data_IF_367489138952
#
_entry.id   IF_367489138952
#
_cell.length_a   1.000
_cell.length_b   1.000
_cell.length_c   1.000
_cell.angle_alpha   90.00
_cell.angle_beta   90.00
_cell.angle_gamma   90.00
#
_symmetry.space_group_name_H-M   'P 1'
#
loop_
_entity.id
_entity.type
_entity.pdbx_description
1 polymer ?
#
# COMPACT_ATOMS: atom_id res chain seq x y z
N UNK A 1 -28.17 -13.23 -10.98
CA UNK A 1 -27.39 -13.34 -12.24
C UNK A 1 -26.34 -12.25 -12.40
N UNK A 2 -25.29 -11.89 -11.73
CA UNK A 2 -24.09 -11.13 -11.93
C UNK A 2 -23.44 -11.74 -13.36
N UNK A 3 -23.27 -11.53 -14.85
CA UNK A 3 -22.53 -12.38 -15.64
C UNK A 3 -21.22 -10.83 -15.18
N UNK A 4 -20.02 -11.99 -14.71
CA UNK A 4 -18.75 -11.42 -15.10
C UNK A 4 -18.00 -10.71 -16.15
N UNK A 5 -18.35 -9.83 -15.81
CA UNK A 5 -16.93 -9.39 -16.97
C UNK A 5 -15.73 -9.55 -16.36
N UNK A 6 -14.82 -10.29 -16.59
CA UNK A 6 -13.58 -10.29 -16.85
C UNK A 6 -12.66 -9.46 -17.66
N UNK A 7 -12.56 -8.16 -17.15
CA UNK A 7 -11.80 -6.80 -18.20
C UNK A 7 -10.46 -8.07 -17.92
N UNK A 8 -9.96 -8.85 -19.73
CA UNK A 8 -8.87 -8.57 -19.45
C UNK A 8 -8.33 -7.46 -19.93
N UNK A 9 -7.31 -7.48 -18.71
CA UNK A 9 -6.45 -6.46 -18.97
C UNK A 9 -5.30 -6.88 -19.95
N UNK A 10 -5.42 -6.85 -21.75
CA UNK A 10 -4.31 -7.61 -22.13
C UNK A 10 -2.99 -6.72 -22.16
N UNK A 11 -2.39 -7.51 -21.50
CA UNK A 11 -0.99 -6.69 -21.23
C UNK A 11 -0.31 -6.02 -22.54
N UNK A 12 -0.77 -4.48 -22.76
CA UNK A 12 -0.14 -4.08 -23.82
C UNK A 12 1.75 -4.26 -23.63
N UNK A 13 1.21 -5.02 -24.75
CA UNK A 13 3.21 -5.75 -25.46
C UNK A 13 3.03 -4.28 -26.52
N UNK A 14 3.45 -3.27 -25.90
CA UNK A 14 4.25 -2.49 -27.14
C UNK A 14 5.39 -3.12 -27.84
N UNK A 15 4.81 -4.04 -29.28
CA UNK A 15 5.41 -4.61 -29.85
C UNK A 15 4.63 -4.78 -31.07
N UNK A 16 4.93 -3.44 -32.04
CA UNK A 16 4.27 -3.93 -33.06
C UNK A 16 6.10 -2.79 -33.89
N UNK A 17 6.89 -3.26 -34.20
CA UNK A 17 8.04 -2.94 -35.25
C UNK A 17 7.66 -3.74 -36.45
N UNK A 18 6.59 -2.72 -36.84
CA UNK A 18 5.99 -3.08 -38.77
C UNK A 18 7.17 -2.14 -39.68
N UNK A 19 7.73 -3.32 -40.06
CA UNK A 19 8.77 -3.52 -41.29
C UNK A 19 8.10 -2.57 -42.06
N UNK A 20 7.86 -1.67 -42.76
CA UNK A 20 7.50 -1.13 -43.94
C UNK A 20 8.36 -0.93 -45.19
N UNK A 21 8.48 -1.61 -46.16
CA UNK A 21 9.12 -1.14 -47.10
C UNK A 21 8.66 -0.08 -47.82
N UNK A 22 8.83 0.70 -48.25
CA UNK A 22 9.03 2.08 -49.36
C UNK A 22 9.91 2.49 -50.25
N UNK A 23 9.79 2.12 -51.63
CA UNK A 23 11.30 2.38 -52.74
C UNK A 23 10.91 3.94 -52.97
N UNK A 24 12.57 4.42 -53.27
CA UNK A 24 12.88 5.73 -54.10
C UNK A 24 11.88 6.21 -54.81
N UNK A 25 12.29 7.75 -55.28
CA UNK A 25 12.22 8.22 -56.05
C UNK A 25 12.81 9.57 -55.86
N UNK A 26 14.33 9.75 -56.56
CA UNK A 26 14.75 11.31 -56.92
C UNK A 26 14.45 12.70 -57.10
N UNK A 27 15.20 13.41 -56.43
CA UNK A 27 16.32 14.13 -56.55
C UNK A 27 15.44 16.13 -57.02
N UNK A 28 16.01 17.31 -56.65
CA UNK A 28 16.85 17.71 -56.64
C UNK A 28 16.60 19.06 -55.81
N UNK A 29 17.81 19.83 -55.24
CA UNK A 29 18.02 21.34 -54.81
C UNK A 29 18.62 21.32 -53.76
N UNK A 30 20.60 21.85 -53.48
CA UNK A 30 20.78 22.56 -53.42
C UNK A 30 20.71 23.62 -52.30
N UNK A 31 21.56 23.33 -51.17
CA UNK A 31 22.53 24.37 -50.98
C UNK A 31 22.98 24.38 -49.28
N UNK A 32 24.84 24.52 -48.94
CA UNK A 32 25.43 25.19 -48.63
C UNK A 32 25.29 25.44 -46.89
N UNK A 33 25.80 25.24 -46.12
CA UNK A 33 27.29 25.21 -45.43
C UNK A 33 28.11 25.05 -44.40
N UNK A 34 28.95 23.74 -44.44
CA UNK A 34 30.69 24.20 -43.15
C UNK A 34 30.47 23.77 -42.18
N UNK A 35 30.75 22.55 -41.72
CA UNK A 35 32.01 22.42 -41.34
C UNK A 35 32.18 23.22 -39.84
N UNK A 36 32.48 22.23 -38.66
CA UNK A 36 33.88 21.22 -38.24
C UNK A 36 33.76 20.36 -37.16
N UNK A 37 34.62 19.45 -37.25
CA UNK A 37 35.00 18.55 -35.87
C UNK A 37 35.91 19.54 -35.67
N UNK A 38 36.35 19.25 -33.52
CA UNK A 38 37.18 19.43 -33.18
C UNK A 38 37.58 18.27 -31.89
N UNK A 39 38.60 17.30 -31.42
CA UNK A 39 38.79 16.59 -30.82
C UNK A 39 39.88 16.66 -29.86
N UNK A 40 39.77 16.81 -28.65
CA UNK A 40 40.24 16.92 -27.32
C UNK A 40 41.09 17.68 -26.64
N UNK A 41 41.95 17.75 -25.63
CA UNK A 41 41.97 16.62 -24.94
C UNK A 41 41.96 16.64 -23.09
N UNK A 42 42.24 15.68 -22.70
CA UNK A 42 42.17 15.34 -20.65
C UNK A 42 43.68 15.64 -20.54
N UNK A 43 43.69 16.67 -19.44
CA UNK A 43 44.65 15.70 -17.96
C UNK A 43 44.34 16.70 -16.73
N UNK A 44 44.34 16.05 -15.59
CA UNK A 44 44.72 15.94 -14.64
C UNK A 44 44.26 16.64 -13.37
N UNK A 45 43.62 16.11 -12.28
CA UNK A 45 43.30 16.41 -10.70
C UNK A 45 43.69 18.07 -10.30
N UNK A 46 42.77 17.91 -9.56
CA UNK A 46 42.92 18.94 -8.31
C UNK A 46 41.68 19.45 -7.73
N UNK A 47 41.26 18.68 -6.89
CA UNK A 47 40.30 19.41 -5.41
C UNK A 47 40.00 20.55 -5.36
N UNK A 48 38.63 21.04 -5.06
CA UNK A 48 38.37 21.88 -3.98
C UNK A 48 37.15 21.98 -4.07
N UNK A 49 36.56 21.83 -2.80
CA UNK A 49 35.48 21.65 -1.83
C UNK A 49 35.09 22.71 -2.24
N UNK A 50 33.40 22.91 -2.94
CA UNK A 50 32.42 24.25 -2.18
C UNK A 50 31.16 23.57 -2.48
N UNK A 51 30.01 23.06 -1.49
CA UNK A 51 28.85 22.97 -1.31
C UNK A 51 27.66 23.86 -2.07
N UNK A 52 27.26 23.37 -3.31
CA UNK A 52 25.85 23.95 -3.35
C UNK A 52 24.57 23.83 -3.71
N UNK A 53 23.29 24.00 -2.91
CA UNK A 53 22.57 24.04 -2.31
C UNK A 53 21.31 23.98 -3.72
N UNK A 54 20.93 23.13 -4.50
CA UNK A 54 19.91 22.54 -5.41
C UNK A 54 20.00 21.09 -5.65
N UNK A 55 19.87 20.50 -4.78
CA UNK A 55 19.27 19.23 -5.17
C UNK A 55 17.45 19.41 -5.01
N UNK A 56 16.57 19.11 -6.08
CA UNK A 56 15.10 18.81 -5.50
C UNK A 56 15.33 17.57 -4.62
N UNK A 57 14.89 17.27 -3.56
CA UNK A 57 14.68 15.85 -2.90
C UNK A 57 13.71 15.06 -3.40
N UNK A 58 14.66 14.22 -4.58
CA UNK A 58 14.05 13.39 -5.07
C UNK A 58 14.58 12.16 -4.48
N UNK A 59 13.84 12.20 -3.21
CA UNK A 59 13.98 10.27 -2.60
C UNK A 59 13.43 9.37 -3.39
N UNK A 60 14.55 9.33 -4.26
CA UNK A 60 14.58 7.78 -5.20
C UNK A 60 15.13 6.74 -4.15
N UNK A 61 13.88 5.79 -4.24
CA UNK A 61 14.40 4.67 -3.53
C UNK A 61 15.31 3.80 -4.34
N UNK A 62 16.36 3.88 -3.69
CA UNK A 62 17.63 3.23 -4.51
C UNK A 62 17.41 1.64 -4.33
N UNK A 63 17.15 0.41 -5.94
CA UNK A 63 16.78 -0.57 -5.80
C UNK A 63 18.24 -0.79 -6.10
N UNK A 64 19.19 -0.49 -6.21
CA UNK A 64 20.28 -1.31 -6.72
C UNK A 64 21.62 -2.08 -5.73
N UNK A 65 20.77 -2.44 -5.00
CA UNK A 65 21.73 -3.05 -4.14
C UNK A 65 21.40 -4.76 -3.53
N UNK A 66 21.74 -5.67 -4.57
CA UNK A 66 21.60 -7.00 -4.24
C UNK A 66 22.27 -7.92 -3.06
N UNK A 67 22.75 -7.02 -2.13
CA UNK A 67 23.58 -7.38 -0.69
C UNK A 67 22.46 -6.94 0.38
N UNK A 68 21.30 -6.31 -0.17
CA UNK A 68 19.89 -5.96 1.20
C UNK A 68 18.64 -6.59 0.85
N UNK A 69 19.17 -7.98 0.32
CA UNK A 69 17.76 -9.06 0.12
C UNK A 69 17.84 -10.16 0.84
N UNK A 70 18.61 -10.04 1.81
CA UNK A 70 18.47 -10.76 2.96
C UNK A 70 18.37 -10.51 3.88
N UNK A 71 18.03 -9.17 4.25
CA UNK A 71 17.76 -8.62 5.68
C UNK A 71 16.88 -7.63 5.57
N UNK A 72 15.69 -7.76 5.15
CA UNK A 72 14.49 -6.62 5.06
C UNK A 72 13.85 -7.19 6.53
N UNK A 73 14.66 -6.50 7.59
CA UNK A 73 14.11 -5.67 8.89
C UNK A 73 12.62 -5.41 8.33
N UNK A 74 11.31 -6.28 8.62
CA UNK A 74 9.79 -5.82 8.57
C UNK A 74 10.42 -4.57 9.63
N UNK A 75 9.46 -3.61 9.15
CA UNK A 75 9.58 -2.40 9.82
C UNK A 75 8.95 -2.74 10.83
N UNK A 76 9.62 -2.07 11.71
CA UNK A 76 9.49 -2.27 13.59
C UNK A 76 8.26 -1.39 13.38
N UNK A 77 7.15 -2.17 13.95
CA UNK A 77 5.87 -1.89 13.92
C UNK A 77 5.48 -0.95 15.29
N UNK A 78 4.72 0.05 15.35
CA UNK A 78 4.41 0.71 16.30
C UNK A 78 2.70 0.82 17.18
N UNK A 79 2.49 0.54 17.84
CA UNK A 79 1.82 0.60 18.77
C UNK A 79 1.19 1.55 19.77
N UNK A 80 -0.50 2.10 20.08
CA UNK A 80 -0.48 3.02 21.14
C UNK A 80 -1.20 2.22 22.02
N UNK A 81 -0.53 2.10 23.60
CA UNK A 81 -0.85 1.64 24.65
C UNK A 81 -1.45 2.87 25.85
N UNK A 82 -2.62 2.77 26.43
CA UNK A 82 -3.45 3.49 26.65
C UNK A 82 -3.46 2.69 28.74
N UNK A 83 -3.36 3.86 29.36
CA UNK A 83 -4.09 3.73 30.99
C UNK A 83 -5.67 3.93 31.00
N UNK A 84 -6.19 3.70 32.12
CA UNK A 84 -7.65 4.05 32.24
C UNK A 84 -7.31 5.80 32.34
N UNK A 85 -6.75 6.32 32.48
CA UNK A 85 -6.59 7.74 33.01
C UNK A 85 -6.62 8.51 31.28
N UNK A 86 -6.66 7.21 30.60
CA UNK A 86 -6.16 8.00 29.16
C UNK A 86 -4.96 8.23 28.94
N UNK A 87 -3.63 8.63 29.66
CA UNK A 87 -2.71 8.75 29.24
C UNK A 87 -1.76 7.43 28.69
N UNK A 88 -1.09 8.07 27.45
CA UNK A 88 -0.73 6.82 26.00
C UNK A 88 0.70 7.14 26.22
N UNK A 89 1.78 5.43 25.84
CA UNK A 89 2.77 5.98 25.39
C UNK A 89 2.87 4.74 23.70
N UNK A 90 3.52 5.38 22.83
CA UNK A 90 3.68 4.52 22.17
C UNK A 90 4.95 3.57 22.26
N UNK A 91 4.96 2.36 21.49
CA UNK A 91 6.14 1.04 21.66
C UNK A 91 6.17 0.76 20.23
N UNK A 92 7.76 0.44 20.32
CA UNK A 92 7.74 -0.22 18.82
C UNK A 92 7.95 -1.34 19.22
N UNK A 93 7.43 -2.04 18.62
CA UNK A 93 6.97 -3.81 18.19
C UNK A 93 7.41 -4.49 17.25
N UNK A 94 7.73 -5.56 17.57
CA UNK A 94 8.39 -6.43 16.28
C UNK A 94 7.17 -7.64 16.18
N UNK A 95 7.26 -8.27 14.84
CA UNK A 95 5.46 -8.99 14.75
C UNK A 95 5.83 -10.32 15.15
N UNK A 96 7.13 -10.40 16.41
CA UNK A 96 7.18 -11.73 17.41
C UNK A 96 7.18 -11.05 19.04
N UNK A 97 7.06 -9.88 18.73
CA UNK A 97 6.46 -9.16 20.30
C UNK A 97 5.68 -9.36 21.22
N UNK A 98 5.22 -10.37 21.99
CA UNK A 98 4.27 -10.73 22.77
C UNK A 98 3.26 -10.08 23.41
N UNK A 99 2.34 -9.86 24.07
CA UNK A 99 1.29 -9.34 24.76
C UNK A 99 1.74 -9.03 26.03
N UNK A 100 2.86 -10.22 26.68
CA UNK A 100 3.47 -10.07 27.69
C UNK A 100 4.82 -9.21 28.04
N UNK A 101 5.50 -9.16 26.93
CA UNK A 101 6.53 -8.15 26.34
C UNK A 101 6.48 -6.67 26.03
N UNK A 102 5.18 -6.72 25.84
CA UNK A 102 4.21 -5.07 25.64
C UNK A 102 4.31 -4.44 27.23
N UNK A 103 3.43 -5.66 27.62
CA UNK A 103 3.20 -5.06 29.51
C UNK A 103 4.43 -4.95 30.29
N UNK A 104 5.59 -5.71 29.70
CA UNK A 104 6.93 -5.65 30.51
C UNK A 104 7.43 -3.92 29.89
N UNK A 105 7.10 -3.44 28.65
CA UNK A 105 7.89 -1.97 28.22
C UNK A 105 6.94 -1.07 28.77
N UNK A 106 5.76 -1.22 28.57
CA UNK A 106 4.92 0.25 28.95
C UNK A 106 4.56 -0.12 30.24
N UNK A 107 4.84 -1.07 31.17
CA UNK A 107 4.97 -0.15 32.73
C UNK A 107 6.19 -0.50 32.92
N UNK A 108 7.50 -0.34 32.34
CA UNK A 108 8.76 0.23 32.54
C UNK A 108 8.72 2.03 31.96
N UNK A 109 7.92 2.27 31.00
CA UNK A 109 7.91 3.21 30.27
C UNK A 109 6.97 4.86 30.92
N UNK A 110 6.15 3.95 31.43
CA UNK A 110 5.05 4.80 32.68
C UNK A 110 5.42 4.94 33.75
N UNK A 111 6.66 3.86 34.26
CA UNK A 111 7.24 4.48 35.55
C UNK A 111 6.62 3.57 36.47
N UNK A 112 5.67 2.73 36.01
CA UNK A 112 4.74 1.70 37.72
C UNK A 112 5.90 1.24 38.41
N UNK A 113 5.56 0.97 39.57
CA UNK A 113 6.17 0.31 40.56
C UNK A 113 5.86 -1.17 40.96
N UNK A 114 4.78 -1.11 40.47
CA UNK A 114 4.24 -2.32 40.67
C UNK A 114 4.66 -3.87 39.57
N UNK A 115 4.82 -4.72 39.56
CA UNK A 115 5.86 -5.96 39.03
C UNK A 115 4.96 -6.16 37.67
N UNK A 116 5.43 -5.98 36.40
CA UNK A 116 4.93 -6.72 35.25
C UNK A 116 3.64 -7.45 35.67
N UNK A 117 3.78 -8.86 36.23
CA UNK A 117 2.88 -9.84 35.99
C UNK A 117 1.52 -9.43 37.45
N UNK A 118 1.12 -7.92 36.97
CA UNK A 118 0.36 -7.82 38.39
C UNK A 118 -0.79 -6.90 37.03
N UNK A 119 -0.27 -6.41 35.67
CA UNK A 119 -0.60 -6.16 34.72
C UNK A 119 -1.06 -7.01 33.82
N UNK A 120 -2.12 -6.70 32.54
CA UNK A 120 -2.46 -7.54 31.73
C UNK A 120 -2.87 -6.43 30.58
N UNK A 121 -2.74 -7.16 29.31
CA UNK A 121 -2.83 -5.75 28.40
C UNK A 121 -4.25 -6.23 28.33
N UNK A 122 -4.99 -5.62 27.84
CA UNK A 122 -6.16 -5.97 27.48
C UNK A 122 -7.19 -4.93 25.84
N UNK A 123 -7.99 -5.52 25.12
CA UNK A 123 -8.23 -4.47 24.18
C UNK A 123 -9.41 -4.46 24.49
N UNK A 124 -9.96 -2.92 24.51
CA UNK A 124 -11.57 -2.15 24.07
C UNK A 124 -11.37 -2.03 22.63
N UNK A 125 -12.73 -2.65 22.43
CA UNK A 125 -13.35 -2.49 20.88
C UNK A 125 -14.73 -1.98 20.78
N UNK A 126 -15.03 -1.31 19.85
CA UNK A 126 -16.82 -0.66 19.85
C UNK A 126 -17.02 -1.52 19.14
N UNK A 127 -18.37 -1.93 19.31
CA UNK A 127 -19.00 -2.62 17.92
C UNK A 127 -19.81 -0.88 17.34
N UNK A 128 -20.54 -1.22 16.28
CA UNK A 128 -20.91 -0.20 15.63
C UNK A 128 -22.53 0.61 16.34
N UNK A 129 -22.63 -0.53 17.20
CA UNK A 129 -24.08 -0.13 18.09
C UNK A 129 -23.84 0.45 19.24
N UNK A 130 -21.86 0.73 19.70
CA UNK A 130 -21.66 2.07 20.60
C UNK A 130 -21.49 0.77 21.30
N UNK A 131 -21.36 -0.31 21.96
CA UNK A 131 -21.15 -1.22 22.93
C UNK A 131 -19.69 -1.52 22.77
N UNK A 132 -19.35 -1.26 24.08
CA UNK A 132 -18.12 -1.29 24.85
C UNK A 132 -17.83 -3.27 25.00
N UNK A 133 -16.86 -3.43 24.46
CA UNK A 133 -16.02 -4.91 24.51
C UNK A 133 -14.72 -4.92 24.77
N UNK A 134 -14.52 -5.51 26.08
CA UNK A 134 -13.45 -5.86 26.72
C UNK A 134 -13.02 -7.46 26.66
N UNK A 135 -11.64 -7.26 26.28
CA UNK A 135 -11.17 -8.37 26.38
C UNK A 135 -9.75 -8.54 26.55
N UNK A 136 -9.29 -9.37 27.53
CA UNK A 136 -7.69 -9.57 28.30
C UNK A 136 -7.17 -10.23 26.92
N UNK A 137 -6.08 -10.25 26.72
CA UNK A 137 -5.40 -10.70 25.58
C UNK A 137 -4.50 -12.01 26.26
N UNK A 138 -4.05 -12.95 25.95
CA UNK A 138 -3.23 -14.18 26.02
C UNK A 138 -1.98 -13.22 26.13
N UNK A 139 -0.99 -13.66 27.12
CA UNK A 139 0.20 -13.19 27.44
C UNK A 139 1.14 -13.88 26.04
N UNK A 140 0.76 -14.77 25.47
CA UNK A 140 1.49 -15.47 24.31
C UNK A 140 1.37 -14.77 22.51
N UNK A 141 0.05 -13.85 22.53
CA UNK A 141 -0.27 -12.94 21.49
C UNK A 141 0.94 -12.30 20.83
N UNK A 142 1.16 -12.48 19.56
CA UNK A 142 1.54 -11.87 18.94
C UNK A 142 0.76 -10.91 17.95
N UNK A 143 2.16 -10.52 16.77
CA UNK A 143 1.32 -9.77 15.84
C UNK A 143 0.13 -8.88 16.37
N UNK A 144 0.18 -8.25 17.12
CA UNK A 144 -0.12 -7.00 17.66
C UNK A 144 -0.98 -6.18 16.84
N UNK A 145 -0.23 -5.40 16.15
CA UNK A 145 -0.14 -3.98 14.98
C UNK A 145 -1.24 -4.33 13.96
N UNK A 146 -0.81 -6.01 13.88
CA UNK A 146 -2.09 -6.28 12.15
C UNK A 146 -3.38 -7.00 13.25
N UNK A 147 -3.89 -6.81 14.40
CA UNK A 147 -4.68 -7.68 14.99
C UNK A 147 -5.82 -6.49 15.43
N UNK A 148 -5.13 -5.08 16.17
CA UNK A 148 -6.02 -4.31 16.64
C UNK A 148 -6.73 -3.48 15.46
N UNK A 149 -8.03 -3.61 15.65
CA UNK A 149 -9.19 -2.19 14.76
C UNK A 149 -8.97 -0.81 14.90
N UNK A 150 -9.73 -0.05 14.18
CA UNK A 150 -9.28 0.78 14.45
C UNK A 150 -10.47 1.78 15.13
N UNK A 151 -11.95 0.84 15.60
CA UNK A 151 -12.67 1.13 16.37
C UNK A 151 -12.10 0.54 17.89
N UNK A 152 -10.72 -0.26 17.88
CA UNK A 152 -9.87 -0.84 18.76
C UNK A 152 -8.66 -0.28 19.82
N UNK A 153 -8.81 -0.05 21.04
CA UNK A 153 -7.56 0.34 21.47
C UNK A 153 -6.54 -0.21 22.69
N UNK A 154 -5.40 -0.30 22.73
CA UNK A 154 -4.94 -1.42 23.73
C UNK A 154 -5.03 -0.78 25.20
N UNK A 155 -5.26 -1.34 26.26
CA UNK A 155 -4.83 -0.57 27.24
C UNK A 155 -4.51 -1.87 28.36
N UNK A 156 -3.44 -0.85 29.05
CA UNK A 156 -2.83 -1.42 30.23
C UNK A 156 -3.74 -1.76 31.43
N UNK A 157 -4.34 -2.50 32.20
CA UNK A 157 -4.89 -2.93 32.76
C UNK A 157 -4.14 -3.75 34.40
N UNK A 158 -4.19 -2.62 35.49
CA UNK A 158 -3.79 -3.44 36.64
C UNK A 158 -5.20 -4.59 37.24
N UNK A 159 -4.51 -5.78 37.75
CA UNK A 159 -4.88 -7.26 37.49
C UNK A 159 -6.14 -7.05 38.89
N UNK A 160 -5.52 -6.44 40.03
CA UNK A 160 -6.05 -5.65 41.11
C UNK A 160 -7.01 -4.91 41.40
N UNK A 161 -7.32 -3.85 39.91
CA UNK A 161 -7.92 -3.08 39.90
C UNK A 161 -9.56 -2.96 39.23
N UNK A 162 -10.47 -2.71 39.67
CA UNK A 162 -11.64 -2.86 39.08
C UNK A 162 -12.31 -1.73 38.02
N UNK A 163 -11.06 -0.82 37.60
CA UNK A 163 -11.15 0.33 37.39
C UNK A 163 -12.01 0.21 35.67
N UNK A 164 -12.69 1.34 35.51
CA UNK A 164 -13.36 0.99 33.48
C UNK A 164 -12.25 1.64 32.93
N UNK A 165 -11.99 0.93 32.10
CA UNK A 165 -10.41 1.31 31.18
C UNK A 165 -10.72 2.63 30.14
N UNK A 166 -11.93 2.69 29.75
CA UNK A 166 -12.70 3.35 28.74
C UNK A 166 -14.53 3.69 29.10
N UNK A 167 -14.35 5.08 29.22
CA UNK A 167 -15.59 5.47 29.49
C UNK A 167 -16.25 6.01 28.26
N UNK A 168 -17.71 6.48 28.15
CA UNK A 168 -19.07 5.95 27.39
C UNK A 168 -18.32 7.44 26.02
N UNK A 169 -18.04 8.51 26.92
CA UNK A 169 -17.10 9.70 26.18
C UNK A 169 -16.26 9.47 25.13
N UNK A 170 -15.34 8.53 25.87
CA UNK A 170 -14.04 7.84 25.29
C UNK A 170 -14.49 7.35 23.95
N UNK A 171 -15.43 6.14 24.35
CA UNK A 171 -16.13 5.57 23.63
C UNK A 171 -16.92 5.89 22.09
N UNK A 172 -17.55 7.18 22.60
CA UNK A 172 -17.85 7.49 21.11
C UNK A 172 -17.06 8.50 20.59
N UNK A 173 -16.03 8.85 21.05
CA UNK A 173 -14.78 9.53 20.49
C UNK A 173 -14.05 8.19 19.50
N UNK A 174 -13.64 7.29 20.36
CA UNK A 174 -13.33 6.24 19.01
C UNK A 174 -14.38 5.70 18.21
N UNK A 175 -14.96 5.51 18.29
CA UNK A 175 -16.42 5.32 17.40
C UNK A 175 -16.46 6.65 16.42
N UNK A 176 -16.14 7.63 16.47
CA UNK A 176 -16.16 8.32 15.63
C UNK A 176 -15.01 8.43 14.71
N UNK A 177 -13.53 8.33 15.20
CA UNK A 177 -12.35 8.65 14.82
C UNK A 177 -12.30 7.20 13.94
N UNK A 178 -13.05 6.24 14.15
CA UNK A 178 -13.02 4.86 13.22
C UNK A 178 -13.57 4.85 12.32
N UNK A 179 -14.36 5.55 12.21
CA UNK A 179 -14.99 5.89 10.55
C UNK A 179 -14.30 7.02 9.75
N UNK A 180 -13.28 6.25 9.38
CA UNK A 180 -12.44 6.46 7.97
C UNK A 180 -12.87 7.48 6.73
N UNK A 181 -13.33 8.39 6.17
CA UNK A 181 -13.97 8.69 4.66
C UNK A 181 -12.71 8.24 3.72
N UNK A 182 -12.88 7.58 2.98
CA UNK A 182 -11.96 8.22 1.88
C UNK A 182 -10.90 9.40 1.59
N UNK A 183 -12.19 10.61 0.98
CA UNK A 183 -11.96 11.91 1.33
C UNK A 183 -10.76 12.51 2.15
N UNK A 184 -10.21 11.55 3.48
CA UNK A 184 -9.64 12.15 4.48
C UNK A 184 -8.47 11.47 4.39
N UNK A 185 -8.13 10.62 3.29
CA UNK A 185 -6.36 10.27 3.27
C UNK A 185 -5.78 10.64 2.26
N UNK A 186 -4.55 10.70 2.40
CA UNK A 186 -4.15 11.00 1.44
C UNK A 186 -3.64 10.52 0.66
N UNK A 187 -3.87 11.41 -0.63
CA UNK A 187 -3.56 10.41 -2.14
C UNK A 187 -2.13 9.74 -2.41
N UNK A 188 -1.21 10.56 -1.69
CA UNK A 188 0.00 10.37 -2.16
C UNK A 188 0.58 8.66 -1.10
N UNK A 189 -0.42 8.98 -0.29
CA UNK A 189 0.07 7.34 0.84
C UNK A 189 -0.80 6.46 0.55
N UNK A 190 -1.78 6.85 0.30
CA UNK A 190 -2.79 5.99 -0.90
C UNK A 190 -2.33 5.26 -2.21
N UNK A 191 -1.44 5.60 -2.98
CA UNK A 191 -0.66 5.46 -4.28
C UNK A 191 0.36 4.91 -4.00
N UNK A 192 1.14 5.28 -2.77
CA UNK A 192 2.09 4.00 -2.24
C UNK A 192 2.02 3.11 -1.72
N UNK A 193 0.81 2.59 -1.33
CA UNK A 193 0.21 1.39 -0.40
C UNK A 193 -0.70 0.76 -1.81
N UNK A 194 -1.00 0.99 -2.27
CA UNK A 194 -1.47 0.17 -3.45
C UNK A 194 0.22 -0.14 -4.39
N UNK A 195 1.07 0.65 -4.59
CA UNK A 195 2.37 -0.08 -4.91
C UNK A 195 2.80 -0.61 -4.42
N UNK A 196 2.89 -0.64 -3.44
CA UNK A 196 3.56 -1.26 -2.33
C UNK A 196 3.02 -3.13 -2.42
N UNK A 197 1.54 -3.00 -2.58
CA UNK A 197 0.96 -4.03 -1.99
C UNK A 197 1.41 -4.92 -3.65
N UNK A 198 1.11 -4.08 -4.59
CA UNK A 198 1.06 -4.55 -6.18
C UNK A 198 2.36 -5.25 -6.61
N UNK A 199 3.40 -4.38 -6.04
CA UNK A 199 5.07 -5.03 -5.69
C UNK A 199 5.01 -5.91 -5.17
N UNK A 200 4.93 -6.02 -3.84
CA UNK A 200 4.86 -7.88 -2.93
C UNK A 200 4.20 -8.42 -4.04
N UNK A 201 2.92 -8.84 -4.81
CA UNK A 201 2.51 -9.85 -5.79
C UNK A 201 3.83 -9.96 -6.67
N UNK A 202 3.47 -8.78 -7.77
CA UNK A 202 4.07 -8.63 -9.30
C UNK A 202 5.70 -9.17 -8.88
N UNK A 203 6.64 -9.19 -8.02
CA UNK A 203 7.77 -9.75 -7.62
C UNK A 203 7.78 -11.54 -7.75
N UNK A 204 6.71 -11.61 -7.36
CA UNK A 204 7.14 -13.52 -7.31
C UNK A 204 5.88 -13.73 -8.43
N UNK A 205 5.73 -13.59 -9.19
CA UNK A 205 5.59 -13.90 -10.33
C UNK A 205 6.43 -14.39 -11.16
N UNK A 206 6.40 -15.67 -11.86
CA UNK A 206 7.55 -16.39 -12.53
C UNK A 206 7.04 -16.48 -13.94
N UNK A 207 8.37 -16.32 -14.78
CA UNK A 207 8.12 -16.03 -16.28
C UNK A 207 7.33 -17.10 -17.13
N UNK A 208 7.22 -18.50 -16.18
CA UNK A 208 6.67 -19.42 -17.04
C UNK A 208 5.47 -19.48 -16.71
N UNK A 209 4.32 -18.30 -15.38
CA UNK A 209 3.24 -18.32 -15.39
C UNK A 209 2.65 -17.94 -16.54
N UNK A 210 3.29 -17.16 -17.17
CA UNK A 210 3.04 -16.39 -18.69
C UNK A 210 2.98 -17.10 -19.68
N UNK A 211 3.93 -17.87 -19.99
CA UNK A 211 3.65 -19.33 -20.92
C UNK A 211 2.97 -20.12 -20.74
N UNK A 212 2.34 -20.53 -19.59
CA UNK A 212 1.23 -21.66 -19.04
C UNK A 212 -0.05 -20.64 -19.36
N UNK A 213 -0.25 -19.37 -18.87
CA UNK A 213 -1.50 -18.89 -19.26
C UNK A 213 -1.54 -18.82 -20.56
N UNK A 214 -0.35 -18.33 -21.40
CA UNK A 214 -1.02 -18.32 -22.92
C UNK A 214 -0.96 -19.16 -23.39
N UNK A 215 -0.42 -20.80 -23.02
CA UNK A 215 -0.43 -22.17 -23.56
C UNK A 215 -1.82 -22.95 -23.32
N UNK A 216 -2.46 -22.27 -22.31
CA UNK A 216 -3.59 -23.01 -21.74
C UNK A 216 -3.07 -23.96 -20.60
N UNK A 217 -2.06 -24.26 -20.45
CA UNK A 217 -0.88 -25.47 -20.17
C UNK A 217 -1.76 -25.93 -18.74
N UNK A 218 -2.39 -27.43 -19.00
CA UNK A 218 -2.82 -27.99 -17.83
C UNK A 218 -2.39 -28.56 -16.77
N UNK A 219 -1.31 -27.70 -15.81
CA UNK A 219 -0.50 -27.66 -14.67
C UNK A 219 0.65 -28.68 -15.17
N UNK A 220 0.93 -28.93 -16.17
CA UNK A 220 2.27 -30.26 -16.56
C UNK A 220 3.80 -29.49 -16.03
N UNK A 221 3.64 -28.69 -15.70
CA UNK A 221 4.50 -28.15 -15.05
C UNK A 221 4.65 -27.29 -13.72
N UNK A 222 5.47 -28.00 -12.68
CA UNK A 222 5.55 -27.66 -11.52
C UNK A 222 5.79 -26.12 -10.93
N UNK A 223 4.58 -24.93 -11.52
CA UNK A 223 4.48 -23.44 -10.53
C UNK A 223 3.66 -23.89 -9.45
N UNK A 224 4.94 -22.94 -8.39
CA UNK A 224 4.11 -22.51 -7.22
C UNK A 224 2.65 -22.48 -7.39
N UNK A 225 1.69 -23.08 -7.10
CA UNK A 225 0.27 -22.10 -6.34
C UNK A 225 0.19 -21.92 -4.94
N UNK A 226 -1.01 -21.03 -4.54
CA UNK A 226 -0.77 -21.00 -3.13
C UNK A 226 -2.27 -22.04 -2.72
N UNK A 227 -2.62 -22.19 -1.46
CA UNK A 227 -3.64 -22.51 -0.71
C UNK A 227 -4.57 -22.69 -1.67
N UNK A 228 -5.22 -22.06 -2.28
CA UNK A 228 -6.55 -22.08 -3.17
C UNK A 228 -6.35 -22.37 -4.49
N UNK A 229 -5.10 -22.61 -4.88
CA UNK A 229 -4.69 -23.19 -6.28
C UNK A 229 -4.01 -22.04 -7.04
N UNK A 230 -4.52 -20.72 -6.66
CA UNK A 230 -3.66 -19.40 -7.59
C UNK A 230 -2.51 -19.44 -8.34
N UNK A 231 -2.15 -19.63 -9.26
CA UNK A 231 -1.03 -18.65 -9.77
C UNK A 231 -0.70 -16.92 -9.46
N UNK A 232 0.60 -16.75 -9.05
CA UNK A 232 0.81 -15.21 -8.16
C UNK A 232 0.10 -14.58 -9.97
N UNK A 233 0.25 -14.46 -10.74
CA UNK A 233 -0.03 -13.82 -12.08
C UNK A 233 -1.41 -14.18 -11.98
N UNK A 234 -2.67 -14.96 -11.65
CA UNK A 234 -3.81 -14.58 -11.48
C UNK A 234 -4.10 -14.14 -10.28
N UNK A 235 -3.49 -14.05 -8.97
CA UNK A 235 -3.49 -13.52 -7.99
C UNK A 235 -3.76 -11.54 -8.14
N UNK A 236 -2.57 -11.49 -9.27
CA UNK A 236 -2.12 -9.93 -9.34
C UNK A 236 -3.28 -9.42 -10.20
N UNK A 237 -3.64 -10.59 -11.23
CA UNK A 237 -4.85 -9.75 -12.35
C UNK A 237 -6.59 -10.05 -11.30
N UNK A 238 -6.17 -10.34 -10.74
CA UNK A 238 -7.45 -10.52 -9.09
C UNK A 238 -7.64 -8.95 -8.18
N UNK A 239 -6.25 -8.58 -7.94
CA UNK A 239 -5.71 -7.46 -7.59
C UNK A 239 -6.57 -6.02 -8.68
N UNK A 240 -5.86 -6.46 -9.40
CA UNK A 240 -6.26 -5.26 -10.43
C UNK A 240 -7.78 -4.77 -10.42
N UNK A 241 -8.33 -6.33 -10.64
CA UNK A 241 -9.50 -6.36 -10.84
C UNK A 241 -10.52 -5.86 -10.03
N UNK A 242 -10.06 -6.21 -8.54
CA UNK A 242 -10.67 -5.24 -7.36
C UNK A 242 -10.49 -3.85 -7.25
N UNK A 243 -9.37 -3.55 -7.67
CA UNK A 243 -9.31 -2.29 -7.65
C UNK A 243 -10.14 -1.42 -8.59
N UNK A 244 -10.39 -2.06 -9.71
CA UNK A 244 -11.12 -1.43 -10.71
C UNK A 244 -12.06 -1.14 -10.23
N UNK A 245 -13.18 -2.13 -9.72
CA UNK A 245 -14.56 -2.49 -8.68
C UNK A 245 -14.44 -1.46 -7.48
N UNK A 246 -13.44 -1.53 -6.67
CA UNK A 246 -13.50 -0.52 -5.66
C UNK A 246 -13.67 1.16 -6.12
N UNK A 247 -13.35 1.49 -7.37
CA UNK A 247 -13.20 2.77 -7.58
C UNK A 247 -14.66 2.86 -8.11
N UNK A 248 -15.20 2.10 -8.77
CA UNK A 248 -16.45 2.65 -9.54
C UNK A 248 -17.55 2.40 -8.13
N UNK A 249 -17.31 0.94 -7.45
CA UNK A 249 -18.10 1.08 -5.72
C UNK A 249 -18.14 2.03 -5.09
N UNK A 250 -16.98 2.85 -4.49
CA UNK A 250 -16.88 3.99 -4.16
C UNK A 250 -17.70 5.23 -4.57
N UNK A 251 -18.07 5.21 -5.94
CA UNK A 251 -18.13 6.73 -6.19
C UNK A 251 -19.82 6.33 -5.95
N UNK A 252 -20.23 5.04 -6.66
CA UNK A 252 -21.68 4.63 -6.56
C UNK A 252 -22.59 4.92 -5.48
N UNK A 253 -21.50 4.42 -4.33
CA UNK A 253 -21.98 4.28 -3.04
C UNK A 253 -22.57 5.89 -2.80
N UNK A 254 -22.01 6.91 -2.97
CA UNK A 254 -21.98 8.37 -2.35
C UNK A 254 -23.32 9.03 -3.26
N UNK A 255 -24.34 9.00 -2.46
CA UNK A 255 -25.42 9.70 -2.17
C UNK A 255 -25.50 11.26 -2.67
N UNK A 256 -24.20 11.81 -1.75
CA UNK A 256 -24.01 12.61 -2.41
C UNK A 256 -23.86 13.37 -3.59
N UNK A 257 -23.77 14.44 -4.65
CA UNK A 257 -23.41 14.91 -5.79
C UNK A 257 -22.13 15.55 -5.42
N UNK A 258 -22.29 16.41 -4.61
CA UNK A 258 -20.80 16.91 -4.23
C UNK A 258 -19.64 16.16 -3.84
N UNK A 259 -19.67 15.15 -2.63
CA UNK A 259 -19.27 14.32 -2.20
C UNK A 259 -18.74 13.31 -3.27
N UNK A 260 -19.29 12.99 -4.06
CA UNK A 260 -19.19 12.34 -5.03
C UNK A 260 -17.57 12.86 -6.03
N UNK A 261 -18.23 14.00 -6.58
CA UNK A 261 -17.47 14.56 -7.50
C UNK A 261 -15.94 14.68 -6.90
N UNK A 262 -15.97 15.18 -5.41
CA UNK A 262 -14.64 15.05 -4.81
C UNK A 262 -13.93 13.86 -4.80
N UNK A 263 -14.75 12.62 -4.62
CA UNK A 263 -14.15 11.17 -4.74
C UNK A 263 -13.86 11.00 -6.16
N UNK A 264 -14.29 11.37 -7.24
CA UNK A 264 -13.59 11.26 -8.54
C UNK A 264 -12.41 12.47 -8.95
N UNK A 265 -12.99 13.56 -7.97
CA UNK A 265 -11.60 14.22 -8.32
C UNK A 265 -10.05 13.44 -7.51
N UNK A 266 -10.28 13.10 -6.20
CA UNK A 266 -9.47 12.29 -5.53
C UNK A 266 -8.84 10.97 -6.67
N UNK A 267 -9.64 10.12 -6.90
CA UNK A 267 -8.75 9.22 -7.66
C UNK A 267 -8.06 9.36 -9.20
N UNK A 268 -8.56 10.48 -9.40
CA UNK A 268 -7.56 11.00 -10.52
C UNK A 268 -6.37 11.36 -9.79
N UNK A 269 -6.73 11.74 -8.90
CA UNK A 269 -5.10 12.40 -8.15
C UNK A 269 -4.28 11.14 -7.81
N UNK A 270 -4.84 10.05 -6.79
CA UNK A 270 -4.42 8.89 -6.87
C UNK A 270 -3.24 8.49 -8.11
N UNK A 271 -4.39 8.41 -8.94
CA UNK A 271 -3.35 7.84 -10.47
C UNK A 271 -2.59 8.54 -10.73
N UNK A 272 -2.79 9.73 -10.63
CA UNK A 272 -1.53 10.91 -11.25
C UNK A 272 -0.13 9.98 -10.02
N UNK A 273 -0.10 10.12 -9.06
CA UNK A 273 1.04 8.98 -8.02
C UNK A 273 1.00 8.21 -8.22
N UNK A 274 0.13 6.91 -8.80
CA UNK A 274 0.49 5.81 -9.01
C UNK A 274 0.97 5.76 -10.47
N UNK A 275 1.08 6.75 -11.12
CA UNK A 275 1.98 6.57 -12.52
C UNK A 275 3.41 7.62 -11.90
N UNK A 276 3.86 8.49 -10.67
CA UNK A 276 4.66 9.18 -10.41
C UNK A 276 5.85 7.67 -9.60
N UNK A 277 4.99 7.03 -9.01
CA UNK A 277 5.61 5.51 -8.26
C UNK A 277 5.50 4.19 -9.22
N UNK A 278 5.28 4.63 -11.17
CA UNK A 278 5.68 3.94 -12.01
C UNK A 278 4.68 2.55 -11.85
N UNK A 279 3.43 2.84 -10.65
CA UNK A 279 2.81 1.86 -10.79
C UNK A 279 1.39 1.79 -12.23
N UNK A 280 1.63 1.67 -13.39
CA UNK A 280 0.87 1.77 -14.41
C UNK A 280 -0.36 0.86 -14.17
N UNK A 281 0.06 -0.40 -13.34
CA UNK A 281 -1.22 -1.15 -13.09
C UNK A 281 -2.53 -0.87 -12.47
N UNK A 282 -2.06 -0.09 -11.22
CA UNK A 282 -2.93 0.64 -10.06
C UNK A 282 -3.71 2.15 -11.27
N UNK A 283 -2.65 2.61 -11.97
CA UNK A 283 -2.93 3.81 -12.42
C UNK A 283 -4.42 3.77 -13.85
N UNK A 284 -4.23 2.40 -14.77
CA UNK A 284 -5.09 2.13 -15.29
C UNK A 284 -6.31 1.29 -14.60
N UNK A 285 -6.31 0.52 -13.73
CA UNK A 285 -7.54 0.28 -12.71
C UNK A 285 -7.86 1.16 -12.03
N UNK A 286 -7.70 2.40 -11.86
CA UNK A 286 -8.37 3.62 -11.62
C UNK A 286 -9.22 4.38 -12.71
N UNK A 287 -8.99 4.30 -13.68
CA UNK A 287 -8.37 4.97 -14.99
C UNK A 287 -10.26 4.33 -15.75
N UNK A 288 -10.08 3.12 -15.53
CA UNK A 288 -10.86 1.81 -16.06
C UNK A 288 -11.96 2.07 -15.20
N UNK A 289 -12.01 2.21 -13.40
CA UNK A 289 -13.05 2.34 -12.92
C UNK A 289 -13.63 3.64 -13.03
N UNK A 290 -13.08 4.48 -13.08
CA UNK A 290 -14.25 5.87 -13.33
C UNK A 290 -14.89 5.59 -14.34
N UNK A 291 -14.65 4.74 -15.96
CA UNK A 291 -15.14 4.82 -16.77
C UNK A 291 -16.42 3.74 -17.27
N UNK A 292 -16.37 2.85 -16.07
CA UNK A 292 -17.54 2.10 -15.61
C UNK A 292 -18.44 2.51 -14.86
N UNK A 293 -18.31 3.58 -13.72
CA UNK A 293 -19.29 3.97 -12.86
C UNK A 293 -20.20 4.54 -13.72
N UNK A 294 -20.72 5.15 -14.75
CA UNK A 294 -21.07 5.90 -15.53
C UNK A 294 -21.89 4.44 -15.97
N UNK A 295 -21.67 3.34 -16.37
CA UNK A 295 -22.56 2.53 -16.87
C UNK A 295 -23.19 1.58 -16.15
N UNK A 296 -22.57 1.04 -14.93
CA UNK A 296 -23.40 0.50 -13.94
C UNK A 296 -24.30 1.42 -13.34
N UNK A 297 -24.47 2.76 -12.86
CA UNK A 297 -25.75 3.16 -12.84
C UNK A 297 -26.89 3.26 -13.68
N UNK A 298 -26.71 2.46 -14.81
CA UNK A 298 -27.96 2.81 -15.67
C UNK A 298 -28.33 1.67 -15.77
N UNK A 299 -28.12 0.50 -15.17
CA UNK A 299 -28.62 -0.90 -15.64
C UNK A 299 -29.55 -1.43 -13.67
#
# INVERSE_FOLDING_TARGET
MTTGVSISFGFWTACDGGVGQSQDDSIVGTKQARHSLAIMPIPGSLSSSSPDLLQPATSVLDFSNPSAVGFYYIPDQVIRVFKADQQSCYIIISKDTTAKDVVSHVVNEFGLLAASDTYSLCEVSISPEGVIKQRRLPDQLSKLADRIQLNGRYYLKNNMETETLCSDDDAQELLRESQISLLQLSTVELAAQLSMRDFDLFRNIESTEYLEDLFKLDGTYRVARDDAGLTHLKQFEEIINQETFWVATEILREPNTMKRMKTIKLFIKIALHCRECKNFNSMFAIISGLNLAPFMETA
#
